data_IF_609416627683
#
_entry.id   IF_609416627683
#
_cell.length_a   1.000
_cell.length_b   1.000
_cell.length_c   1.000
_cell.angle_alpha   90.00
_cell.angle_beta   90.00
_cell.angle_gamma   90.00
#
_symmetry.space_group_name_H-M   'P 1'
#
loop_
_entity.id
_entity.type
_entity.pdbx_description
1 polymer ?
#
# COMPACT_ATOMS: atom_id res chain seq x y z
N UNK A 1 -9.85 -2.57 16.19
CA UNK A 1 -8.14 -3.24 16.88
C UNK A 1 -8.58 -3.97 18.03
N UNK A 2 -9.00 -4.00 18.84
CA UNK A 2 -8.91 -4.96 20.13
C UNK A 2 -9.64 -6.37 19.52
N UNK A 3 -10.39 -6.36 18.31
CA UNK A 3 -11.42 -7.86 18.18
C UNK A 3 -10.29 -8.67 17.16
N UNK A 4 -9.46 -7.43 16.71
CA UNK A 4 -8.42 -8.47 15.74
C UNK A 4 -7.28 -8.32 16.92
N UNK A 5 -6.70 -8.46 17.91
CA UNK A 5 -5.55 -8.59 18.68
C UNK A 5 -6.22 -9.93 19.04
N UNK A 6 -7.51 -10.04 19.55
CA UNK A 6 -8.24 -11.02 20.15
C UNK A 6 -8.63 -12.29 18.78
N UNK A 7 -8.03 -12.19 18.11
CA UNK A 7 -8.11 -13.24 16.84
C UNK A 7 -6.88 -13.70 16.35
N UNK A 8 -6.06 -13.39 17.13
CA UNK A 8 -4.52 -13.67 16.22
C UNK A 8 -4.64 -13.24 14.67
N UNK A 9 -5.26 -12.10 14.30
CA UNK A 9 -4.67 -12.08 12.65
C UNK A 9 -3.92 -12.15 12.56
N UNK A 10 -2.71 -10.70 13.09
CA UNK A 10 -1.50 -10.62 12.52
C UNK A 10 -0.59 -11.93 12.73
N UNK A 11 -0.58 -12.30 13.70
CA UNK A 11 0.35 -13.36 13.98
C UNK A 11 0.09 -14.50 13.00
N UNK A 12 -1.13 -15.01 12.40
CA UNK A 12 -1.90 -16.01 11.50
C UNK A 12 -1.76 -15.44 10.31
N UNK A 13 -1.51 -14.30 9.98
CA UNK A 13 -1.28 -13.97 8.60
C UNK A 13 0.54 -14.00 8.11
N UNK A 14 1.27 -13.37 9.66
CA UNK A 14 2.87 -13.65 9.93
C UNK A 14 3.33 -14.64 9.38
N UNK A 15 2.29 -16.03 9.97
CA UNK A 15 3.19 -17.29 9.86
C UNK A 15 2.55 -17.84 8.22
N UNK A 16 1.34 -17.70 8.04
CA UNK A 16 1.13 -17.99 6.66
C UNK A 16 2.44 -17.22 5.61
N UNK A 17 2.43 -16.23 5.88
CA UNK A 17 3.51 -15.41 5.00
C UNK A 17 4.89 -15.76 5.28
N UNK A 18 5.33 -16.03 5.72
CA UNK A 18 6.35 -16.61 6.33
C UNK A 18 6.49 -17.84 6.02
N UNK A 19 5.52 -19.18 6.03
CA UNK A 19 5.57 -20.37 5.80
C UNK A 19 5.58 -20.26 4.29
N UNK A 20 5.12 -19.13 3.08
CA UNK A 20 5.52 -19.42 1.78
C UNK A 20 6.56 -18.64 0.88
N UNK A 21 7.19 -18.07 2.14
CA UNK A 21 8.73 -17.84 1.75
C UNK A 21 9.16 -16.92 3.05
N UNK A 22 11.09 -17.34 2.99
CA UNK A 22 11.38 -16.75 3.81
C UNK A 22 12.10 -15.44 3.95
N UNK A 23 12.09 -15.02 2.44
CA UNK A 23 12.71 -13.97 1.69
C UNK A 23 11.89 -12.51 2.18
N UNK A 24 12.53 -11.63 2.88
CA UNK A 24 11.90 -10.19 3.62
C UNK A 24 11.28 -9.68 2.19
N UNK A 25 12.13 -9.55 1.25
CA UNK A 25 11.39 -8.60 0.08
C UNK A 25 10.34 -9.34 -0.68
N UNK A 26 10.09 -10.45 -0.48
CA UNK A 26 9.21 -11.39 -1.56
C UNK A 26 7.93 -10.79 -0.40
N UNK A 27 7.89 -11.40 1.30
CA UNK A 27 6.85 -10.66 2.11
C UNK A 27 6.56 -9.38 1.80
N UNK A 28 7.08 -8.55 1.77
CA UNK A 28 6.79 -7.12 1.29
C UNK A 28 6.04 -6.77 -0.12
N UNK A 29 6.65 -7.50 -0.84
CA UNK A 29 5.53 -7.44 -2.03
C UNK A 29 4.42 -8.24 -2.20
N UNK A 30 4.46 -9.39 -1.41
CA UNK A 30 2.86 -9.76 -0.97
C UNK A 30 1.81 -8.78 -0.01
N UNK A 31 2.54 -8.02 0.78
CA UNK A 31 1.62 -7.23 1.13
C UNK A 31 1.70 -6.18 0.55
N UNK A 32 2.22 -5.29 -0.42
CA UNK A 32 1.79 -4.71 -1.13
C UNK A 32 0.78 -4.87 -2.25
N UNK A 33 0.88 -6.26 -2.90
CA UNK A 33 -0.42 -6.67 -3.51
C UNK A 33 -1.73 -6.56 -2.42
N UNK A 34 -1.34 -6.89 -1.41
CA UNK A 34 -2.45 -6.88 -0.81
C UNK A 34 -3.08 -5.77 -0.41
N UNK A 35 -2.24 -5.03 -0.05
CA UNK A 35 -2.89 -3.59 -0.15
C UNK A 35 -3.54 -2.81 -0.87
N UNK A 36 -3.07 -3.14 -2.54
CA UNK A 36 -3.28 -2.11 -3.53
C UNK A 36 -4.97 -3.12 -4.13
N UNK A 37 -4.64 -4.69 -3.83
CA UNK A 37 -6.36 -4.68 -4.12
C UNK A 37 -6.91 -4.69 -2.95
N UNK A 38 -7.10 -4.60 -1.36
CA UNK A 38 -7.47 -3.62 -0.65
C UNK A 38 -8.18 -2.55 -0.95
N UNK A 39 -7.26 -1.64 -1.26
CA UNK A 39 -6.96 -0.11 -1.86
C UNK A 39 -8.08 0.26 -2.76
N UNK A 40 -8.25 -0.29 -3.43
CA UNK A 40 -8.94 -0.39 -4.77
C UNK A 40 -10.54 -0.81 -3.96
N UNK A 41 -10.98 -1.36 -2.88
CA UNK A 41 -12.13 -1.60 -2.60
C UNK A 41 -12.49 -0.41 -1.40
N UNK A 42 -11.30 -0.41 -0.80
CA UNK A 42 -12.53 1.01 0.18
C UNK A 42 -11.55 1.88 0.44
N UNK A 43 -12.28 2.96 1.30
CA UNK A 43 -11.42 4.43 1.06
C UNK A 43 -10.05 4.33 1.80
N UNK A 44 -9.22 4.94 1.65
CA UNK A 44 -7.93 4.92 2.26
C UNK A 44 -7.97 5.08 3.97
N UNK A 45 -8.65 6.05 4.29
CA UNK A 45 -8.87 6.19 5.70
C UNK A 45 -9.00 4.98 6.61
N UNK A 46 -9.99 4.45 6.09
CA UNK A 46 -10.03 3.41 6.46
C UNK A 46 -9.45 1.60 6.31
N UNK A 47 -8.58 2.32 5.25
CA UNK A 47 -7.69 0.81 5.27
C UNK A 47 -6.54 1.14 6.12
N UNK A 48 -5.75 2.40 6.38
CA UNK A 48 -4.49 2.88 6.87
C UNK A 48 -4.97 2.62 8.75
N UNK A 49 -6.55 2.99 9.31
CA UNK A 49 -6.80 2.28 10.29
C UNK A 49 -6.78 1.08 10.76
N UNK A 50 -6.99 0.00 9.67
CA UNK A 50 -7.29 -1.61 10.10
C UNK A 50 -5.88 -2.13 9.70
N UNK A 51 -5.17 -1.74 8.59
CA UNK A 51 -3.86 -2.28 7.89
C UNK A 51 -2.89 -1.99 8.82
N UNK A 52 -3.09 -1.02 9.35
CA UNK A 52 -1.31 -0.42 10.37
C UNK A 52 -1.10 -1.51 11.57
N UNK A 53 -2.33 -1.79 12.77
CA UNK A 53 -1.98 -2.37 13.77
C UNK A 53 -1.90 -4.14 13.25
N UNK A 54 -2.19 -4.71 11.59
CA UNK A 54 -1.72 -6.16 11.28
C UNK A 54 -0.66 -5.61 10.26
N UNK A 55 -0.13 -4.74 9.69
CA UNK A 55 0.60 -5.23 8.80
C UNK A 55 2.18 -4.07 9.51
N UNK A 56 2.07 -3.37 10.43
CA UNK A 56 3.06 -2.45 11.11
C UNK A 56 3.93 -3.73 12.14
N UNK A 57 3.39 -4.72 12.82
CA UNK A 57 4.51 -5.41 13.66
C UNK A 57 4.81 -6.35 12.36
N UNK A 58 4.58 -6.79 11.67
CA UNK A 58 5.12 -7.89 10.26
C UNK A 58 6.75 -7.27 9.76
N UNK A 59 5.90 -6.30 9.51
CA UNK A 59 7.06 -5.41 8.69
C UNK A 59 8.50 -4.83 9.77
N UNK A 60 7.92 -4.51 10.83
CA UNK A 60 8.91 -4.49 11.85
C UNK A 60 9.71 -5.65 12.16
N UNK A 61 9.08 -6.65 12.05
CA UNK A 61 9.36 -8.06 12.44
C UNK A 61 10.95 -8.44 10.81
N UNK A 62 10.46 -8.14 9.86
CA UNK A 62 11.11 -7.66 9.06
C UNK A 62 12.03 -7.61 8.92
N UNK A 63 12.50 -6.09 10.21
CA UNK A 63 13.34 -5.13 9.71
C UNK A 63 13.08 -3.92 8.68
N UNK A 64 12.33 -3.68 8.75
CA UNK A 64 11.65 -2.67 7.45
C UNK A 64 11.50 -1.59 8.56
N UNK A 65 11.65 0.10 8.47
CA UNK A 65 11.36 0.89 9.11
C UNK A 65 9.88 1.40 9.57
N UNK A 66 9.24 1.87 10.54
CA UNK A 66 7.70 1.95 10.23
C UNK A 66 7.12 3.31 9.51
N UNK A 67 8.38 4.25 9.46
CA UNK A 67 8.16 5.33 8.38
C UNK A 67 7.92 4.78 7.01
N UNK A 68 8.92 4.51 6.64
CA UNK A 68 9.20 3.51 5.14
C UNK A 68 8.00 2.77 5.02
N UNK A 69 7.40 1.88 5.85
CA UNK A 69 6.24 1.24 6.02
C UNK A 69 4.76 1.74 6.03
N UNK A 70 4.75 3.39 6.36
CA UNK A 70 3.72 3.83 6.56
C UNK A 70 3.91 4.79 4.73
N UNK A 71 4.85 5.13 4.01
CA UNK A 71 5.09 5.82 2.64
C UNK A 71 4.48 4.75 1.90
N UNK A 72 5.01 3.34 2.28
CA UNK A 72 4.77 2.60 1.23
C UNK A 72 2.93 2.15 1.59
N UNK A 73 2.70 2.07 2.50
CA UNK A 73 1.07 1.68 2.31
C UNK A 73 0.48 3.11 2.07
N UNK A 74 1.21 4.26 1.97
CA UNK A 74 0.19 5.68 1.40
C UNK A 74 0.23 5.74 0.35
N UNK A 75 0.97 5.20 -0.56
CA UNK A 75 1.63 4.87 -1.70
C UNK A 75 0.76 3.86 -2.68
N UNK A 76 0.81 2.89 -1.72
CA UNK A 76 -0.37 1.41 -2.29
C UNK A 76 -1.91 2.13 -2.46
N UNK A 77 -2.26 2.58 -1.27
CA UNK A 77 -3.89 2.68 -1.42
C UNK A 77 -4.32 4.39 -2.31
N UNK A 78 -3.02 5.12 -2.55
CA UNK A 78 -3.08 6.09 -2.90
C UNK A 78 -3.46 5.92 -4.80
N UNK A 79 -2.64 4.50 -4.78
CA UNK A 79 -3.02 3.58 -6.04
C UNK A 79 -4.03 2.99 -6.68
N UNK A 80 -4.45 2.00 -5.65
CA UNK A 80 -5.66 1.90 -5.37
C UNK A 80 -7.05 2.61 -5.53
N UNK A 81 -6.66 4.14 -5.13
CA UNK A 81 -8.25 5.01 -5.10
C UNK A 81 -8.03 5.30 -6.47
N UNK A 82 -6.76 5.13 -7.40
CA UNK A 82 -7.37 5.86 -8.96
C UNK A 82 -7.21 4.12 -9.47
N UNK A 83 -7.30 3.10 -9.16
CA UNK A 83 -7.29 2.08 -9.86
C UNK A 83 -8.45 1.68 -10.13
N UNK A 84 -9.06 0.98 -11.32
CA UNK A 84 -10.38 0.76 -11.27
C UNK A 84 -10.83 -0.55 -10.76
N UNK A 85 -10.91 -0.53 -9.81
CA UNK A 85 -12.61 -1.29 -9.47
C UNK A 85 -13.67 -0.69 -8.59
N UNK A 86 -13.15 0.02 -8.01
CA UNK A 86 -14.27 1.28 -7.42
C UNK A 86 -13.83 2.42 -6.90
N UNK A 87 -12.21 3.07 -7.30
CA UNK A 87 -11.56 4.07 -8.33
C UNK A 87 -12.45 5.16 -7.76
N UNK A 88 -12.80 5.32 -6.64
CA UNK A 88 -13.22 7.12 -5.88
C UNK A 88 -12.77 8.07 -6.82
N UNK A 89 -11.44 8.36 -6.33
CA UNK A 89 -10.49 9.34 -7.16
C UNK A 89 -10.84 9.58 -8.47
N UNK A 90 -10.85 8.27 -9.13
CA UNK A 90 -10.67 8.49 -10.96
C UNK A 90 -12.50 8.86 -11.39
N UNK A 91 -12.98 8.32 -10.58
CA UNK A 91 -14.30 8.32 -10.53
C UNK A 91 -15.30 9.74 -10.62
N UNK A 92 -14.85 10.17 -9.34
CA UNK A 92 -14.98 11.70 -9.18
C UNK A 92 -14.16 12.73 -10.49
N UNK A 93 -13.16 12.45 -10.59
CA UNK A 93 -12.21 12.89 -11.76
C UNK A 93 -13.14 12.97 -13.10
N UNK A 94 -13.40 11.89 -13.56
CA UNK A 94 -14.46 11.77 -14.81
C UNK A 94 -15.42 12.43 -14.73
N UNK A 95 -16.35 12.35 -13.45
CA UNK A 95 -17.74 12.76 -13.37
C UNK A 95 -17.67 14.75 -13.28
N UNK A 96 -16.64 15.21 -13.01
CA UNK A 96 -16.20 16.68 -13.09
C UNK A 96 -15.65 17.11 -14.44
N UNK A 97 -14.61 16.05 -15.10
CA UNK A 97 -13.96 16.63 -16.32
C UNK A 97 -15.01 15.91 -17.50
N UNK A 98 -16.09 15.66 -17.26
CA UNK A 98 -17.23 14.79 -18.34
C UNK A 98 -16.48 14.05 -19.14
N UNK A 99 -15.22 13.12 -18.73
CA UNK A 99 -14.79 12.20 -19.70
C UNK A 99 -15.08 10.97 -19.25
N UNK A 100 -14.83 10.21 -20.38
CA UNK A 100 -15.12 8.48 -20.02
C UNK A 100 -14.27 7.74 -18.96
N UNK A 101 -14.37 6.91 -18.24
CA UNK A 101 -13.39 5.99 -17.42
C UNK A 101 -12.14 5.81 -18.56
N UNK A 102 -12.70 4.81 -19.22
CA UNK A 102 -11.72 4.57 -20.55
C UNK A 102 -10.62 5.58 -21.02
N UNK A 103 -11.00 6.70 -21.34
CA UNK A 103 -10.30 7.89 -21.80
C UNK A 103 -9.43 8.36 -20.72
N UNK A 104 -9.71 8.73 -19.30
CA UNK A 104 -8.82 8.91 -18.31
C UNK A 104 -8.08 7.61 -17.98
N UNK A 105 -7.72 6.70 -18.14
CA UNK A 105 -7.39 5.11 -18.18
C UNK A 105 -6.30 5.28 -18.72
N UNK A 106 -6.66 5.34 -19.95
CA UNK A 106 -5.67 5.49 -21.13
C UNK A 106 -4.91 6.50 -21.00
N UNK A 107 -5.37 7.88 -20.64
CA UNK A 107 -4.10 8.65 -20.66
C UNK A 107 -3.59 9.32 -19.02
N UNK A 108 -4.45 8.20 -17.90
CA UNK A 108 -3.34 7.83 -16.57
C UNK A 108 -2.49 6.88 -16.88
N UNK A 109 -2.30 5.99 -17.71
CA UNK A 109 -1.29 5.00 -17.98
C UNK A 109 0.15 5.44 -17.55
N UNK A 110 0.62 6.65 -17.81
CA UNK A 110 2.29 6.50 -17.70
C UNK A 110 2.22 6.92 -16.03
N UNK A 111 1.03 7.84 -15.68
CA UNK A 111 1.25 8.19 -14.05
C UNK A 111 1.28 6.91 -13.10
N UNK A 112 0.49 5.62 -13.81
CA UNK A 112 0.30 4.66 -12.87
C UNK A 112 1.70 3.55 -13.32
N UNK A 113 2.62 3.96 -14.23
CA UNK A 113 3.76 3.16 -14.12
C UNK A 113 4.96 3.93 -13.40
N UNK A 114 4.78 5.24 -13.34
CA UNK A 114 5.62 5.84 -12.71
C UNK A 114 5.32 5.75 -10.96
N UNK A 115 4.18 5.80 -10.45
CA UNK A 115 3.37 5.45 -9.57
C UNK A 115 4.03 3.89 -9.21
N UNK A 116 3.91 2.77 -10.01
CA UNK A 116 4.45 1.51 -9.84
C UNK A 116 5.83 1.95 -9.29
N UNK A 117 6.68 2.43 -10.41
CA UNK A 117 8.19 2.70 -9.76
C UNK A 117 8.67 3.16 -9.14
N UNK A 118 7.81 3.85 -8.40
CA UNK A 118 7.93 4.57 -6.61
C UNK A 118 7.64 3.88 -5.45
N UNK A 119 6.99 2.84 -6.17
CA UNK A 119 6.35 1.66 -5.41
C UNK A 119 7.40 0.87 -4.95
N UNK A 120 8.15 0.42 -5.89
CA UNK A 120 9.18 -0.28 -5.96
C UNK A 120 10.84 -0.02 -5.90
N UNK A 121 10.67 1.42 -5.72
CA UNK A 121 11.91 2.29 -5.51
C UNK A 121 11.47 2.39 -3.97
N UNK A 122 10.41 2.59 -3.03
CA UNK A 122 9.96 2.85 -1.99
C UNK A 122 10.35 1.50 -1.16
N UNK A 123 10.16 0.33 -1.51
CA UNK A 123 9.93 -0.74 -0.91
C UNK A 123 11.22 -1.22 -1.14
N UNK A 124 12.48 -1.04 -1.61
CA UNK A 124 13.98 -1.56 -2.53
C UNK A 124 14.30 -0.73 -2.23
N UNK A 125 14.59 0.65 -2.22
CA UNK A 125 15.54 1.47 -1.55
C UNK A 125 14.79 2.42 -0.50
N UNK A 126 15.38 2.04 0.75
CA UNK A 126 15.09 2.79 2.21
C UNK A 126 15.30 4.59 2.21
N UNK A 127 16.97 4.42 1.54
CA UNK A 127 17.38 5.73 1.40
C UNK A 127 16.01 6.91 1.01
N UNK A 128 15.47 6.79 0.10
CA UNK A 128 14.32 8.01 -0.46
C UNK A 128 13.49 8.03 0.34
N UNK A 129 12.93 7.31 1.19
CA UNK A 129 11.98 7.54 2.36
C UNK A 129 12.90 8.39 3.60
N UNK A 130 13.86 7.48 4.21
CA UNK A 130 14.59 7.52 5.32
C UNK A 130 15.66 9.35 4.79
N UNK A 131 15.75 9.58 3.89
CA UNK A 131 16.57 10.69 3.96
C UNK A 131 16.25 11.99 4.12
N UNK A 132 14.78 12.26 3.63
CA UNK A 132 14.30 13.22 4.60
C UNK A 132 13.99 13.14 6.14
N UNK A 133 13.42 12.36 7.03
CA UNK A 133 13.43 11.84 8.30
C UNK A 133 14.69 12.06 8.96
N UNK A 134 15.97 12.03 8.29
CA UNK A 134 17.17 11.47 8.54
C UNK A 134 17.82 13.10 8.64
N UNK A 135 17.64 14.11 8.10
CA UNK A 135 18.16 15.38 7.78
C UNK A 135 17.17 16.34 9.12
N UNK A 136 15.86 15.80 9.87
CA UNK A 136 15.19 16.64 10.81
C UNK A 136 15.33 15.79 12.26
N UNK A 137 16.27 14.42 12.39
CA UNK A 137 16.34 14.15 13.26
C UNK A 137 17.93 14.56 13.75
#
# INVERSE_FOLDING_TARGET
AYLLALYQVPARLSTLLVSISDNPIMILLMINVILLVLGMIMDMAALILICTPIFLPIAKGLGMDPTQFGIMMLVNLGLGLCTPPVGTCLFVGCAVGRIKMEAALKSIWPFYLAILAALVLVTYVPAVSLWLPSLYD
#
